data_IF_753788145665
#
_entry.id   IF_753788145665
#
_cell.length_a   1.000
_cell.length_b   1.000
_cell.length_c   1.000
_cell.angle_alpha   90.00
_cell.angle_beta   90.00
_cell.angle_gamma   90.00
#
_symmetry.space_group_name_H-M   'P 1'
#
loop_
_entity.id
_entity.type
_entity.pdbx_description
1 polymer ?
#
# COMPACT_ATOMS: atom_id res chain seq x y z
N UNK A 1 -3.98 9.09 -4.79
CA UNK A 1 -2.09 8.98 -4.60
C UNK A 1 -1.70 8.66 -3.49
N UNK A 2 -2.49 8.57 -2.88
CA UNK A 2 -2.29 8.39 -1.43
C UNK A 2 -2.54 6.50 -0.94
N UNK A 3 -2.69 5.97 -2.19
CA UNK A 3 -2.77 4.20 -1.77
C UNK A 3 -2.16 3.64 -2.41
N UNK A 4 -1.59 4.17 -3.65
CA UNK A 4 -0.87 3.37 -4.25
C UNK A 4 0.00 4.31 -5.03
N UNK A 5 1.73 3.95 -5.36
CA UNK A 5 2.71 4.59 -5.73
C UNK A 5 2.32 5.27 -7.11
N UNK A 6 2.74 6.46 -7.59
CA UNK A 6 2.88 7.19 -8.95
C UNK A 6 3.40 6.23 -9.78
N UNK A 7 4.21 5.93 -9.84
CA UNK A 7 4.35 4.66 -10.99
C UNK A 7 3.34 3.53 -11.25
N UNK A 8 2.76 3.09 -10.38
CA UNK A 8 1.27 2.00 -10.76
C UNK A 8 0.27 3.13 -11.42
N UNK A 9 -0.02 3.84 -11.09
CA UNK A 9 -0.76 4.68 -11.75
C UNK A 9 -0.49 4.83 -13.16
N UNK A 10 0.72 5.80 -13.56
CA UNK A 10 1.58 5.50 -14.84
C UNK A 10 1.55 4.19 -15.92
N UNK A 11 1.92 3.09 -15.25
CA UNK A 11 1.70 1.71 -15.69
C UNK A 11 -0.04 1.40 -16.43
N UNK A 12 -0.37 1.47 -15.55
CA UNK A 12 -2.10 1.13 -16.19
C UNK A 12 -2.17 2.41 -16.89
N UNK A 13 -2.01 3.55 -16.98
CA UNK A 13 -2.43 4.09 -18.26
C UNK A 13 -1.51 4.07 -19.34
N UNK A 14 -0.50 3.84 -19.02
CA UNK A 14 0.38 3.02 -20.40
C UNK A 14 -0.10 1.83 -21.09
N UNK A 15 -1.12 0.68 -20.44
CA UNK A 15 -1.86 0.36 -21.49
C UNK A 15 -2.58 0.60 -22.24
N UNK A 16 -3.01 1.32 -22.59
CA UNK A 16 -4.06 2.44 -23.09
C UNK A 16 -3.28 3.15 -24.53
N UNK A 17 -2.20 3.02 -24.51
CA UNK A 17 -1.51 4.12 -25.55
C UNK A 17 -1.22 2.85 -26.66
N UNK A 18 -1.32 3.01 -27.69
CA UNK A 18 -0.94 2.28 -29.31
C UNK A 18 0.44 2.28 -29.17
N UNK A 19 0.91 1.57 -30.21
CA UNK A 19 2.60 1.51 -31.11
C UNK A 19 3.14 2.62 -31.23
N UNK A 20 2.61 3.67 -31.80
CA UNK A 20 2.67 5.36 -32.21
C UNK A 20 2.25 6.46 -31.08
N UNK A 21 2.49 5.77 -29.66
CA UNK A 21 2.24 6.59 -28.64
C UNK A 21 0.94 7.29 -28.85
N UNK A 22 -0.14 7.12 -29.20
CA UNK A 22 -1.46 7.99 -29.76
C UNK A 22 -2.00 6.98 -28.40
N UNK A 23 -3.13 7.82 -27.40
CA UNK A 23 -4.08 7.63 -27.21
C UNK A 23 -4.84 6.75 -27.54
N UNK A 24 -5.37 5.68 -26.88
CA UNK A 24 -6.19 4.69 -27.42
C UNK A 24 -7.76 4.99 -26.02
N UNK A 25 -8.76 6.29 -26.96
CA UNK A 25 -10.06 6.48 -26.00
C UNK A 25 -10.95 5.31 -25.87
N UNK A 26 -10.67 4.53 -26.94
CA UNK A 26 -12.19 3.50 -27.17
C UNK A 26 -11.86 2.52 -25.76
N UNK A 27 -10.37 1.77 -25.77
CA UNK A 27 -9.93 0.96 -25.17
C UNK A 27 -9.80 1.18 -23.71
N UNK A 28 -9.36 2.46 -23.50
CA UNK A 28 -9.57 3.22 -22.38
C UNK A 28 -11.22 3.17 -21.45
N UNK A 29 -11.95 3.71 -22.69
CA UNK A 29 -13.48 3.81 -22.29
C UNK A 29 -14.07 2.82 -21.87
N UNK A 30 -13.68 1.86 -22.59
CA UNK A 30 -14.36 0.58 -22.29
C UNK A 30 -13.71 -0.12 -21.14
N UNK A 31 -12.50 -0.21 -21.16
CA UNK A 31 -11.80 -0.31 -19.79
C UNK A 31 -12.37 0.28 -18.31
N UNK A 32 -13.04 1.45 -18.61
CA UNK A 32 -13.84 2.08 -17.23
C UNK A 32 -15.30 1.27 -17.05
N UNK A 33 -15.40 1.48 -18.23
CA UNK A 33 -16.88 1.06 -18.27
C UNK A 33 -17.31 -0.69 -18.29
N UNK A 34 -15.88 -1.35 -18.18
CA UNK A 34 -15.77 -2.58 -17.62
C UNK A 34 -15.74 -3.15 -16.34
N UNK A 35 -15.33 -1.81 -15.63
CA UNK A 35 -14.50 -1.80 -14.11
C UNK A 35 -13.26 -1.98 -13.99
N UNK A 36 -12.13 -2.12 -15.22
CA UNK A 36 -11.17 -2.44 -15.22
C UNK A 36 -10.09 -1.66 -14.92
N UNK A 37 -10.35 -0.28 -15.07
CA UNK A 37 -9.65 0.81 -14.45
C UNK A 37 -10.66 1.95 -13.47
N UNK A 38 -10.38 2.42 -12.72
CA UNK A 38 -8.23 1.71 -12.24
C UNK A 38 -8.33 0.49 -11.60
N UNK A 39 -7.24 -0.10 -11.63
CA UNK A 39 -6.96 -0.89 -11.01
C UNK A 39 -7.25 -0.92 -9.22
N UNK A 40 -8.09 -1.60 -8.69
CA UNK A 40 -8.28 -1.74 -7.57
C UNK A 40 -7.97 -2.94 -6.59
N UNK A 41 -7.00 -3.68 -6.75
CA UNK A 41 -6.25 -4.41 -5.88
C UNK A 41 -4.81 -4.19 -5.45
N UNK A 42 -4.18 -3.38 -6.49
CA UNK A 42 -2.31 -2.78 -6.25
C UNK A 42 -2.42 -1.97 -5.29
N UNK A 43 -3.11 -1.97 -3.93
CA UNK A 43 -3.10 -1.40 -2.73
C UNK A 43 -1.68 -1.67 -2.07
N UNK A 44 -0.81 -0.84 -1.62
CA UNK A 44 0.04 -0.94 -0.70
C UNK A 44 0.21 -1.75 0.57
N UNK A 45 0.60 -2.12 1.52
CA UNK A 45 0.72 -3.56 2.19
C UNK A 45 -0.13 -2.34 3.53
N UNK A 46 0.70 -1.38 3.97
CA UNK A 46 0.10 -0.71 5.26
C UNK A 46 -1.38 0.25 5.32
N UNK A 47 -2.23 0.44 3.93
CA UNK A 47 -3.60 0.55 3.48
C UNK A 47 -4.07 -0.43 4.77
N UNK A 48 -5.08 -0.01 5.38
CA UNK A 48 -5.66 -0.23 6.23
C UNK A 48 -7.05 -1.19 4.98
N UNK A 49 -7.70 -2.77 5.14
CA UNK A 49 -8.55 -3.36 4.43
C UNK A 49 -10.03 -2.72 4.64
N UNK A 50 -10.49 -1.64 5.50
CA UNK A 50 -11.41 -0.79 5.57
C UNK A 50 -11.60 0.17 4.54
N UNK A 51 -10.62 0.77 4.36
CA UNK A 51 -9.95 1.98 3.33
C UNK A 51 -10.30 1.22 1.93
N UNK A 52 -9.54 0.28 1.77
CA UNK A 52 -9.97 -0.34 0.09
C UNK A 52 -11.13 -0.73 0.20
N UNK A 53 -11.68 -1.42 1.17
CA UNK A 53 -13.53 -1.24 0.48
C UNK A 53 -14.44 -0.44 0.58
N UNK A 54 -14.00 0.83 1.05
CA UNK A 54 -14.46 2.02 1.05
C UNK A 54 -14.18 2.76 -0.26
N UNK A 55 -13.19 2.87 -0.79
CA UNK A 55 -12.63 2.84 -2.01
C UNK A 55 -13.01 2.25 -3.21
N UNK A 56 -13.40 0.66 -2.94
CA UNK A 56 -13.56 -0.01 -4.15
C UNK A 56 -15.10 0.11 -4.47
N UNK A 57 -16.19 0.69 -2.86
CA UNK A 57 -17.36 0.91 -3.26
C UNK A 57 -17.93 2.17 -3.68
N UNK A 58 -16.70 3.38 -3.30
CA UNK A 58 -16.84 4.48 -4.08
C UNK A 58 -16.77 4.39 -5.84
N UNK A 59 -15.68 3.41 -6.02
CA UNK A 59 -15.30 3.22 -7.56
C UNK A 59 -16.42 1.98 -8.29
N UNK A 60 -17.22 1.33 -7.99
CA UNK A 60 -18.22 0.79 -8.06
C UNK A 60 -18.82 1.36 -9.56
N UNK A 61 -18.87 0.40 -10.55
CA UNK A 61 -18.93 0.64 -12.28
C UNK A 61 -20.87 0.95 -12.24
N UNK A 62 -21.42 0.28 -11.55
CA UNK A 62 -23.23 0.86 -11.56
C UNK A 62 -23.25 2.06 -10.60
N UNK A 63 -23.70 3.23 -10.41
CA UNK A 63 -23.81 4.06 -9.57
C UNK A 63 -24.36 4.06 -8.42
N UNK A 64 -25.94 2.61 -8.26
CA UNK A 64 -26.44 2.64 -7.31
C UNK A 64 -25.23 1.81 -6.06
N UNK A 65 -24.53 0.73 -6.61
CA UNK A 65 -23.93 0.26 -5.76
C UNK A 65 -22.49 1.45 -5.20
N UNK A 66 -22.70 2.64 -5.82
CA UNK A 66 -21.70 3.30 -5.06
C UNK A 66 -22.56 3.98 -3.75
N UNK A 67 -21.55 5.33 -3.77
CA UNK A 67 -21.97 5.90 -2.14
C UNK A 67 -23.02 6.92 -2.77
N UNK A 68 -24.22 7.01 -2.09
CA UNK A 68 -25.25 7.88 -1.95
C UNK A 68 -25.31 9.49 -2.22
N UNK A 69 -24.32 9.50 -1.67
CA UNK A 69 -23.53 10.97 -1.00
C UNK A 69 -22.02 11.18 -0.79
N UNK A 70 -21.22 12.20 -0.91
CA UNK A 70 -20.02 12.49 -0.44
C UNK A 70 -20.15 12.43 0.77
N UNK A 71 -21.11 12.60 1.87
CA UNK A 71 -21.22 12.85 3.15
C UNK A 71 -21.06 11.51 3.69
N UNK A 72 -21.56 10.56 3.01
CA UNK A 72 -21.76 8.91 3.42
C UNK A 72 -20.47 8.48 3.46
N UNK A 73 -19.24 8.91 2.42
CA UNK A 73 -18.33 8.86 2.25
C UNK A 73 -17.28 8.90 3.17
N UNK A 74 -17.53 10.29 3.52
CA UNK A 74 -16.47 10.67 4.35
C UNK A 74 -16.85 10.34 5.77
N UNK A 75 -18.25 9.42 6.33
CA UNK A 75 -18.57 9.10 7.49
C UNK A 75 -17.74 7.94 7.57
N UNK A 76 -17.82 6.93 6.67
CA UNK A 76 -16.91 5.73 6.23
C UNK A 76 -15.67 6.17 6.43
N UNK A 77 -14.64 6.90 5.69
CA UNK A 77 -13.69 7.29 6.13
C UNK A 77 -13.37 7.85 7.88
N UNK A 78 -13.98 8.39 8.29
CA UNK A 78 -13.68 8.77 9.48
C UNK A 78 -13.77 8.02 10.62
N UNK A 79 -14.52 6.96 10.34
CA UNK A 79 -14.82 5.48 10.83
C UNK A 79 -13.45 4.87 10.99
N UNK A 80 -12.44 4.90 10.10
CA UNK A 80 -11.00 4.58 10.47
C UNK A 80 -9.83 4.99 11.34
N UNK A 81 -10.31 3.65 12.30
CA UNK A 81 -8.75 3.96 13.26
C UNK A 81 -7.49 3.28 12.38
N UNK A 82 -6.65 4.27 12.67
CA UNK A 82 -5.44 5.05 12.10
C UNK A 82 -4.53 4.14 13.69
N UNK A 83 -3.75 3.36 14.05
CA UNK A 83 -3.03 3.59 14.97
C UNK A 83 -1.47 3.65 14.81
N UNK A 84 -1.02 3.71 13.07
CA UNK A 84 0.69 4.02 13.31
C UNK A 84 0.44 4.91 11.29
N UNK A 85 0.61 5.83 11.46
CA UNK A 85 0.91 6.55 10.32
C UNK A 85 2.17 6.05 9.18
N UNK A 86 1.93 4.74 8.30
CA UNK A 86 3.16 4.42 7.75
C UNK A 86 3.15 5.10 6.68
N UNK A 87 4.43 5.91 6.18
CA UNK A 87 5.11 5.87 4.77
C UNK A 87 5.65 5.11 4.03
N UNK A 88 5.61 5.05 3.44
CA UNK A 88 6.40 4.11 2.09
C UNK A 88 6.99 4.68 1.20
N UNK A 89 8.56 4.24 1.70
CA UNK A 89 9.44 5.01 0.96
C UNK A 89 10.64 3.76 0.61
N UNK A 90 10.53 3.41 -0.36
CA UNK A 90 10.98 2.44 -1.28
C UNK A 90 12.57 3.10 -1.81
N UNK A 91 13.17 2.27 -1.89
CA UNK A 91 14.94 2.71 -1.97
C UNK A 91 15.55 1.53 -2.48
N UNK A 92 16.67 2.18 -3.53
CA UNK A 92 17.55 0.97 -4.25
C UNK A 92 17.00 -0.65 -4.35
N UNK A 93 15.61 -0.66 -4.88
CA UNK A 93 15.16 -2.06 -4.32
C UNK A 93 14.53 -2.70 -3.22
N UNK A 94 14.70 -1.97 -2.16
CA UNK A 94 14.32 -2.32 -0.68
C UNK A 94 12.85 -1.46 -0.52
N UNK A 95 11.85 -2.20 0.04
CA UNK A 95 10.59 -1.50 0.32
C UNK A 95 10.70 -1.19 1.99
N UNK A 96 10.62 0.31 2.05
CA UNK A 96 11.29 0.15 3.42
C UNK A 96 9.47 1.22 3.94
N UNK A 97 8.66 1.02 4.82
CA UNK A 97 7.76 1.90 5.44
C UNK A 97 8.18 2.34 6.76
N UNK A 98 8.22 3.38 7.09
CA UNK A 98 8.06 4.29 8.89
C UNK A 98 7.11 4.74 8.65
N UNK A 99 7.39 5.02 10.37
CA UNK A 99 5.96 5.60 10.90
C UNK A 99 6.93 6.56 12.40
N UNK A 100 6.02 7.58 12.74
CA UNK A 100 6.78 8.20 13.69
C UNK A 100 5.71 7.95 14.94
N UNK A 101 5.47 7.70 16.24
CA UNK A 101 4.94 7.68 16.99
C UNK A 101 5.53 7.94 18.70
N UNK A 102 4.92 9.22 19.11
CA UNK A 102 5.33 10.28 20.14
C UNK A 102 6.76 10.52 19.75
N UNK A 103 8.09 10.31 20.84
CA UNK A 103 9.45 10.20 20.69
C UNK A 103 9.93 8.86 20.15
N UNK A 104 9.53 7.79 19.45
CA UNK A 104 9.55 6.48 18.73
C UNK A 104 9.81 6.53 17.15
N UNK A 105 10.72 6.05 15.91
CA UNK A 105 10.53 5.62 14.93
C UNK A 105 10.70 4.34 14.47
N UNK A 106 9.38 3.85 14.21
CA UNK A 106 9.46 2.51 13.88
C UNK A 106 9.56 2.57 12.25
N UNK A 107 10.32 1.26 11.86
CA UNK A 107 10.27 0.84 10.31
C UNK A 107 10.45 -0.72 10.27
N UNK A 108 9.99 -0.78 8.84
CA UNK A 108 9.97 -2.31 8.92
C UNK A 108 10.56 -2.56 7.29
N UNK A 109 11.24 -2.83 6.93
CA UNK A 109 12.04 -3.66 5.50
C UNK A 109 11.75 -4.61 4.97
N UNK A 110 11.85 -4.89 3.62
CA UNK A 110 11.85 -6.20 3.34
C UNK A 110 12.88 -6.16 1.78
N UNK A 111 14.37 -6.31 2.10
CA UNK A 111 15.30 -6.27 1.38
C UNK A 111 15.25 -7.84 0.82
N UNK A 112 15.40 -7.75 -0.53
CA UNK A 112 15.51 -8.74 -1.41
C UNK A 112 17.25 -9.32 -1.13
N UNK A 113 17.29 -10.99 -1.02
CA UNK A 113 18.67 -11.59 -0.96
C UNK A 113 18.98 -12.12 -2.11
N UNK A 114 18.16 -12.71 -2.82
CA UNK A 114 18.32 -13.42 -4.21
C UNK A 114 16.65 -13.08 -5.02
N UNK A 115 16.96 -13.35 -6.08
CA UNK A 115 15.57 -13.76 -6.71
C UNK A 115 14.78 -14.75 -6.41
N UNK A 116 14.38 -15.30 -5.43
CA UNK A 116 13.81 -15.74 -4.59
C UNK A 116 12.96 -15.96 -2.81
N UNK A 117 14.20 -15.17 -2.30
CA UNK A 117 14.30 -14.98 -1.24
C UNK A 117 14.65 -13.43 -0.51
N UNK A 118 14.10 -13.28 0.27
CA UNK A 118 14.28 -11.76 1.30
C UNK A 118 13.97 -11.75 2.70
N UNK A 119 14.83 -10.97 3.18
CA UNK A 119 15.33 -10.33 4.90
C UNK A 119 13.83 -9.39 5.24
N UNK A 120 13.07 -9.64 6.06
CA UNK A 120 12.36 -8.60 6.97
C UNK A 120 13.14 -8.19 8.28
N UNK A 121 12.81 -6.81 8.37
CA UNK A 121 13.47 -6.55 9.63
C UNK A 121 12.58 -5.59 9.98
N UNK A 122 12.09 -5.54 11.38
CA UNK A 122 11.16 -4.66 11.87
C UNK A 122 11.65 -4.11 12.73
N UNK A 123 11.93 -2.66 12.93
CA UNK A 123 12.93 -1.80 13.89
C UNK A 123 12.23 -1.02 14.79
N UNK A 124 12.67 -0.69 16.02
CA UNK A 124 12.10 0.61 16.81
C UNK A 124 13.34 1.05 17.38
N UNK A 125 13.18 3.04 17.42
CA UNK A 125 14.44 3.46 17.97
C UNK A 125 13.58 5.25 18.26
N UNK A 126 14.37 4.93 19.55
CA UNK A 126 14.28 6.75 19.89
C UNK A 126 14.61 7.80 18.95
N UNK A 127 13.55 9.32 19.02
CA UNK A 127 13.98 9.58 17.63
C UNK A 127 15.26 10.67 17.67
N UNK A 128 15.63 10.79 19.13
CA UNK A 128 16.80 11.47 19.49
C UNK A 128 17.81 10.68 19.60
N UNK A 129 17.53 9.08 19.64
CA UNK A 129 18.97 7.85 19.25
C UNK A 129 19.27 6.95 18.19
N UNK A 130 20.49 7.11 18.45
CA UNK A 130 20.66 6.20 16.72
C UNK A 130 20.73 4.84 17.12
N UNK A 131 20.81 4.22 18.20
CA UNK A 131 20.69 3.15 18.48
C UNK A 131 19.06 2.34 18.39
N UNK A 132 18.74 1.48 16.75
CA UNK A 132 17.53 0.39 16.76
C UNK A 132 17.62 -0.70 17.80
N UNK A 133 16.53 -1.23 18.04
CA UNK A 133 16.30 -2.69 18.43
C UNK A 133 15.39 -3.11 17.78
N UNK A 134 15.53 -4.43 17.50
CA UNK A 134 14.59 -5.42 16.91
C UNK A 134 13.54 -5.90 17.25
N UNK A 135 12.39 -5.76 16.59
CA UNK A 135 11.01 -6.57 16.71
C UNK A 135 11.46 -7.38 16.49
N UNK A 136 11.94 -9.00 16.68
CA UNK A 136 12.44 -10.14 16.93
C UNK A 136 10.79 -10.81 16.22
N UNK A 137 9.82 -10.35 16.83
CA UNK A 137 7.83 -11.72 15.76
C UNK A 137 8.19 -10.70 14.86
N UNK A 138 8.58 -9.66 14.22
CA UNK A 138 8.29 -9.41 12.84
C UNK A 138 9.41 -9.50 12.21
N UNK A 139 10.52 -9.90 12.68
CA UNK A 139 11.98 -10.03 11.50
C UNK A 139 12.37 -10.96 11.57
N UNK A 140 12.59 -11.37 10.05
CA UNK A 140 13.38 -12.79 9.75
C UNK A 140 14.15 -12.75 8.65
N UNK A 141 14.93 -13.84 8.02
CA UNK A 141 16.32 -13.57 7.74
C UNK A 141 16.36 -14.71 6.27
N UNK A 142 16.26 -14.59 5.00
CA UNK A 142 16.05 -15.60 4.11
C UNK A 142 14.81 -16.74 4.26
N UNK A 143 13.64 -15.80 3.86
CA UNK A 143 12.34 -16.11 3.35
C UNK A 143 11.69 -16.21 2.02
N UNK A 144 10.97 -17.02 1.98
CA UNK A 144 10.21 -16.66 0.46
C UNK A 144 9.85 -15.10 0.74
N UNK A 145 9.73 -14.13 -0.98
CA UNK A 145 9.24 -13.25 -1.24
C UNK A 145 7.78 -13.35 -0.34
N UNK A 146 6.89 -13.95 -0.62
CA UNK A 146 5.47 -14.09 -0.20
C UNK A 146 5.66 -14.22 1.40
N UNK A 147 6.16 -14.84 1.68
CA UNK A 147 6.63 -14.85 3.34
C UNK A 147 6.81 -14.05 4.10
N UNK A 148 7.94 -13.14 3.32
CA UNK A 148 8.25 -11.62 3.60
C UNK A 148 7.41 -10.65 4.00
N UNK A 149 6.51 -10.64 2.61
CA UNK A 149 5.51 -9.46 2.38
C UNK A 149 4.03 -9.88 3.57
N UNK A 150 3.76 -11.46 3.78
CA UNK A 150 3.16 -11.32 5.01
C UNK A 150 3.73 -11.20 6.38
N UNK A 151 4.66 -11.56 6.69
CA UNK A 151 5.10 -11.05 7.79
C UNK A 151 5.24 -9.38 7.68
N UNK A 152 5.86 -8.79 7.01
CA UNK A 152 5.34 -7.23 7.24
C UNK A 152 4.42 -6.67 7.07
N UNK A 153 3.60 -7.11 6.22
CA UNK A 153 1.59 -6.78 6.67
C UNK A 153 1.22 -7.23 8.25
N UNK A 154 1.51 -8.17 8.84
CA UNK A 154 1.55 -8.69 10.15
C UNK A 154 2.11 -7.62 11.02
N UNK A 155 3.76 -6.94 10.50
CA UNK A 155 3.89 -5.84 11.21
C UNK A 155 3.18 -4.53 11.36
N UNK A 156 2.64 -3.82 10.20
CA UNK A 156 2.07 -2.73 9.70
C UNK A 156 1.06 -2.93 10.46
N UNK A 157 0.01 -3.83 10.33
CA UNK A 157 -1.10 -3.99 10.57
C UNK A 157 -1.45 -4.12 12.53
N UNK A 158 -0.10 -4.56 13.23
CA UNK A 158 -0.34 -4.59 14.28
C UNK A 158 -0.52 -3.14 15.22
N UNK A 159 -1.29 -3.07 16.37
CA UNK A 159 -1.28 -1.90 17.04
C UNK A 159 -0.43 -1.92 17.86
N UNK A 160 0.52 -2.96 18.28
CA UNK A 160 1.35 -3.16 19.68
C UNK A 160 2.81 -3.49 19.07
N UNK A 161 3.23 -2.50 18.05
CA UNK A 161 4.67 -2.47 17.86
C UNK A 161 5.15 -1.77 18.86
#
# INVERSE_FOLDING_TARGET
RLCNENSFFKSQLNKYFNQDNSFNNDRFSKAIFDGKFPDRTGYLLHIPQKLKNYIRKALEVNPEDRYNSVLDFLNDLSSIEVHYDWQFLPQDGINMWQCYKGDKVYEVTVSPTSDTEATVSSTKRVLTGAKKREISNYSNKKVTFEDAYKLAKKALGNNSL
#
